data_IF_089607512364
#
_entry.id   IF_089607512364
#
_cell.length_a   1.000
_cell.length_b   1.000
_cell.length_c   1.000
_cell.angle_alpha   90.00
_cell.angle_beta   90.00
_cell.angle_gamma   90.00
#
_symmetry.space_group_name_H-M   'P 1'
#
loop_
_entity.id
_entity.type
_entity.pdbx_description
1 polymer ?
#
# COMPACT_ATOMS: atom_id res chain seq x y z
N UNK A 1 -62.25 -0.27 -19.20
CA UNK A 1 -61.66 -1.77 -18.29
C UNK A 1 -60.61 -1.82 -19.16
N UNK A 2 -59.01 -0.83 -18.56
CA UNK A 2 -57.68 -1.36 -19.29
C UNK A 2 -56.69 -0.64 -17.81
N UNK A 3 -56.90 -1.26 -17.08
CA UNK A 3 -55.77 -0.99 -15.72
C UNK A 3 -54.29 -0.92 -16.13
N UNK A 4 -53.33 -0.12 -16.39
CA UNK A 4 -52.01 0.10 -16.58
C UNK A 4 -51.27 -0.51 -15.57
N UNK A 5 -50.86 -1.70 -15.67
CA UNK A 5 -50.02 -2.42 -14.58
C UNK A 5 -48.57 -1.69 -14.86
N UNK A 6 -47.78 -0.41 -14.24
CA UNK A 6 -46.46 -0.22 -14.01
C UNK A 6 -45.56 -1.56 -13.57
N UNK A 7 -44.71 -2.02 -14.19
CA UNK A 7 -43.71 -2.89 -13.21
C UNK A 7 -42.90 -1.77 -12.68
N UNK A 8 -42.97 -1.78 -11.25
CA UNK A 8 -41.61 -1.24 -10.57
C UNK A 8 -40.94 -2.17 -10.37
N UNK A 9 -39.93 -2.16 -11.50
CA UNK A 9 -38.71 -3.00 -11.03
C UNK A 9 -37.83 -2.07 -9.85
N UNK A 10 -37.93 -2.82 -9.08
CA UNK A 10 -36.97 -2.45 -7.65
C UNK A 10 -35.44 -2.74 -8.08
N UNK A 11 -34.79 -2.29 -8.54
CA UNK A 11 -33.61 -2.78 -8.51
C UNK A 11 -32.67 -2.53 -7.58
N UNK A 12 -32.72 -3.55 -6.02
CA UNK A 12 -32.16 -3.99 -5.39
C UNK A 12 -30.77 -4.25 -6.05
N UNK A 13 -29.85 -3.53 -6.01
CA UNK A 13 -27.98 -3.47 -5.43
C UNK A 13 -27.95 -4.77 -4.32
N UNK A 14 -27.23 -5.52 -4.35
CA UNK A 14 -26.83 -6.36 -3.51
C UNK A 14 -26.50 -6.05 -2.16
N UNK A 15 -27.49 -6.23 -1.28
CA UNK A 15 -27.22 -5.74 0.25
C UNK A 15 -26.03 -6.57 0.80
N UNK A 16 -25.26 -5.99 1.43
CA UNK A 16 -24.07 -5.79 2.23
C UNK A 16 -25.09 -6.63 3.93
N UNK A 17 -24.77 -7.77 3.15
CA UNK A 17 -24.44 -9.06 4.50
C UNK A 17 -23.32 -9.38 5.30
N UNK A 18 -22.86 -9.32 6.11
CA UNK A 18 -21.35 -9.91 6.85
C UNK A 18 -21.11 -10.87 6.03
N UNK A 19 -22.51 -12.12 5.52
CA UNK A 19 -21.91 -13.51 4.59
C UNK A 19 -21.83 -13.32 3.08
N UNK A 20 -22.69 -11.90 2.49
CA UNK A 20 -22.00 -11.37 1.15
C UNK A 20 -20.61 -11.25 1.16
N UNK A 21 -20.51 -10.14 1.89
CA UNK A 21 -18.78 -9.79 1.58
C UNK A 21 -17.72 -10.63 2.17
N UNK A 22 -18.47 -11.80 3.06
CA UNK A 22 -17.17 -13.04 3.29
C UNK A 22 -16.88 -13.82 2.27
N UNK A 23 -18.17 -13.84 1.43
CA UNK A 23 -18.30 -14.69 -0.12
C UNK A 23 -17.82 -13.82 -0.75
N UNK A 24 -17.93 -12.87 -0.97
CA UNK A 24 -16.42 -12.31 -2.21
C UNK A 24 -15.27 -12.19 -1.88
N UNK A 25 -15.07 -11.80 -0.43
CA UNK A 25 -13.14 -12.10 -0.26
C UNK A 25 -13.03 -13.78 -0.38
N UNK A 26 -13.89 -14.61 0.02
CA UNK A 26 -13.09 -16.22 -0.48
C UNK A 26 -13.49 -16.23 -1.68
N UNK A 27 -14.35 -15.74 -2.92
CA UNK A 27 -13.97 -15.67 -3.82
C UNK A 27 -12.46 -14.99 -4.69
N UNK A 28 -12.53 -14.13 -4.10
CA UNK A 28 -10.82 -13.48 -4.38
C UNK A 28 -10.02 -13.69 -3.95
N UNK A 29 -10.20 -14.42 -2.61
CA UNK A 29 -8.71 -14.59 -2.01
C UNK A 29 -9.42 -16.43 -1.18
N UNK A 30 -9.43 -17.02 -2.29
CA UNK A 30 -10.00 -18.36 -1.62
C UNK A 30 -8.85 -19.35 -0.48
N UNK A 31 -7.92 -18.93 -0.13
CA UNK A 31 -6.92 -19.40 0.37
C UNK A 31 -6.29 -18.84 1.59
N UNK A 32 -7.62 -17.99 1.96
CA UNK A 32 -7.60 -16.25 2.99
C UNK A 32 -7.11 -16.55 4.30
N UNK A 33 -7.55 -18.42 4.84
CA UNK A 33 -6.95 -18.97 5.99
C UNK A 33 -5.88 -19.56 6.17
N UNK A 34 -5.16 -19.42 4.50
CA UNK A 34 -3.53 -20.47 4.80
C UNK A 34 -2.46 -19.47 4.24
N UNK A 35 -2.71 -18.83 3.56
CA UNK A 35 -2.28 -18.07 3.02
C UNK A 35 -1.60 -16.55 2.87
N UNK A 36 -0.74 -16.11 2.86
CA UNK A 36 -0.07 -14.46 2.89
C UNK A 36 -0.85 -13.91 1.38
N UNK A 37 -1.49 -12.69 1.81
CA UNK A 37 -1.96 -11.69 0.50
C UNK A 37 -1.58 -10.28 0.48
N UNK A 38 -0.43 -9.72 -0.09
CA UNK A 38 -0.67 -8.08 0.01
C UNK A 38 -1.26 -7.21 -0.81
N UNK A 39 -2.03 -6.47 -0.40
CA UNK A 39 -3.01 -5.35 -0.85
C UNK A 39 -2.87 -4.19 -0.48
N UNK A 40 -2.18 -3.55 -2.15
CA UNK A 40 -2.62 -4.15 -3.10
C UNK A 40 -1.83 -5.27 -3.41
N UNK A 41 -1.71 -6.37 -4.61
CA UNK A 41 -0.78 -7.40 -4.71
C UNK A 41 0.44 -6.64 -5.42
N UNK A 42 0.74 -5.96 -5.97
CA UNK A 42 2.17 -5.22 -7.17
C UNK A 42 1.87 -3.65 -6.38
N UNK A 43 2.51 -3.33 -6.17
CA UNK A 43 2.97 -1.78 -5.67
C UNK A 43 3.18 -0.95 -7.19
N UNK A 44 2.24 -0.25 -7.05
CA UNK A 44 2.48 0.71 -8.37
C UNK A 44 3.45 2.25 -8.21
N UNK A 45 4.57 2.44 -8.51
CA UNK A 45 5.01 3.66 -8.30
C UNK A 45 4.59 4.80 -8.89
N UNK A 46 4.67 6.00 -8.37
CA UNK A 46 4.32 7.27 -8.89
C UNK A 46 5.16 7.65 -9.86
N UNK A 47 5.37 8.16 -11.32
CA UNK A 47 5.46 8.45 -12.24
C UNK A 47 5.23 10.39 -12.64
N UNK A 48 6.32 10.67 -12.96
CA UNK A 48 5.95 12.12 -13.24
C UNK A 48 6.19 12.54 -14.76
N UNK A 49 4.87 12.31 -15.37
CA UNK A 49 4.19 12.05 -16.96
C UNK A 49 3.57 13.48 -16.94
N UNK A 50 3.58 13.98 -18.02
CA UNK A 50 2.98 14.61 -18.45
C UNK A 50 2.22 14.37 -20.02
N UNK A 51 0.93 14.61 -20.04
CA UNK A 51 0.49 14.49 -21.57
C UNK A 51 0.44 15.58 -22.41
N UNK A 52 1.01 14.96 -23.49
CA UNK A 52 1.55 15.75 -24.62
C UNK A 52 0.70 14.92 -26.09
N UNK A 53 0.65 15.63 -27.31
CA UNK A 53 -0.25 15.34 -28.70
C UNK A 53 1.49 15.45 -29.31
N UNK A 54 1.56 13.71 -29.85
CA UNK A 54 2.72 13.90 -30.50
C UNK A 54 2.29 14.77 -32.85
N UNK A 55 3.20 15.76 -33.01
CA UNK A 55 2.77 16.38 -34.03
C UNK A 55 3.17 15.68 -35.26
N UNK A 56 1.91 15.77 -36.22
CA UNK A 56 2.03 15.24 -37.26
C UNK A 56 1.24 13.98 -37.37
N UNK A 57 0.48 13.32 -36.02
CA UNK A 57 -0.30 11.87 -35.78
C UNK A 57 -1.15 11.99 -35.17
N UNK A 58 -0.91 13.43 -34.19
CA UNK A 58 -2.68 13.66 -32.90
C UNK A 58 -2.35 12.46 -32.24
N UNK A 59 -1.61 11.70 -32.16
CA UNK A 59 -1.55 10.69 -30.93
C UNK A 59 -1.39 11.03 -29.79
N UNK A 60 -1.65 10.91 -28.75
CA UNK A 60 -1.88 11.38 -27.23
C UNK A 60 -0.36 10.53 -26.21
N UNK A 61 0.41 11.08 -25.98
CA UNK A 61 1.55 10.45 -25.74
C UNK A 61 1.88 10.52 -24.19
N UNK A 62 2.33 9.98 -23.03
CA UNK A 62 3.20 10.36 -21.89
C UNK A 62 4.24 10.97 -21.98
N UNK A 63 4.77 11.90 -21.85
CA UNK A 63 6.17 12.19 -21.30
C UNK A 63 6.75 12.34 -20.13
N UNK A 64 7.66 11.55 -19.96
CA UNK A 64 8.70 11.60 -18.67
C UNK A 64 9.13 13.04 -18.37
N UNK A 65 8.82 13.51 -17.39
CA UNK A 65 9.35 15.07 -17.17
C UNK A 65 10.74 15.01 -15.76
N UNK A 66 11.49 14.84 -16.39
CA UNK A 66 12.31 14.28 -14.66
C UNK A 66 12.40 16.24 -13.67
N UNK A 67 12.38 15.24 -12.44
CA UNK A 67 12.25 16.46 -11.17
C UNK A 67 13.24 17.16 -11.54
N UNK A 68 12.81 18.31 -11.66
CA UNK A 68 14.17 19.60 -11.60
C UNK A 68 15.70 19.05 -10.74
N UNK A 69 16.13 19.02 -11.44
CA UNK A 69 17.62 19.17 -11.32
C UNK A 69 18.39 18.01 -10.74
N UNK A 70 17.72 16.73 -11.00
CA UNK A 70 18.56 15.07 -10.95
C UNK A 70 18.89 14.41 -12.28
N UNK A 71 20.26 14.28 -12.37
CA UNK A 71 20.77 13.25 -13.10
C UNK A 71 20.20 12.22 -13.66
N UNK A 72 19.74 11.54 -14.86
CA UNK A 72 19.14 10.32 -15.13
C UNK A 72 19.52 9.30 -14.53
N UNK A 73 17.98 9.25 -13.46
CA UNK A 73 18.27 7.73 -12.51
C UNK A 73 18.43 6.30 -13.73
N UNK A 74 19.89 5.98 -13.94
CA UNK A 74 19.43 4.74 -14.85
C UNK A 74 19.32 3.55 -14.12
N UNK A 75 18.06 3.04 -14.35
CA UNK A 75 16.87 2.09 -14.22
C UNK A 75 17.45 1.37 -15.01
N UNK A 76 18.49 0.10 -14.74
CA UNK A 76 19.15 -0.66 -15.64
C UNK A 76 18.15 -2.11 -15.15
N UNK A 77 17.18 -2.07 -16.30
CA UNK A 77 16.42 -3.26 -16.37
C UNK A 77 17.36 -4.18 -16.30
N UNK A 78 18.09 -5.14 -15.92
CA UNK A 78 18.39 -6.32 -16.48
C UNK A 78 17.39 -7.40 -17.27
N UNK A 79 17.37 -8.04 -18.31
CA UNK A 79 16.50 -9.06 -18.69
C UNK A 79 16.86 -10.07 -18.24
N UNK A 80 15.54 -10.69 -17.63
CA UNK A 80 15.57 -11.61 -17.33
C UNK A 80 14.33 -13.18 -17.22
N UNK A 81 13.89 -13.65 -17.62
CA UNK A 81 12.75 -14.41 -17.96
C UNK A 81 11.28 -14.15 -18.56
N UNK A 82 11.37 -14.87 -19.79
CA UNK A 82 9.89 -14.70 -20.38
C UNK A 82 8.69 -15.43 -19.48
N UNK A 83 7.29 -15.24 -19.11
CA UNK A 83 6.67 -15.77 -18.75
C UNK A 83 6.21 -16.32 -19.93
N UNK A 84 5.43 -17.73 -19.17
CA UNK A 84 5.02 -18.82 -20.34
C UNK A 84 3.77 -18.47 -20.69
N UNK A 85 3.40 -18.83 -21.70
CA UNK A 85 2.39 -18.45 -22.86
C UNK A 85 0.26 -19.05 -22.06
N UNK A 86 -0.56 -18.40 -22.13
CA UNK A 86 -1.99 -18.04 -22.79
C UNK A 86 -2.49 -17.85 -21.50
N UNK A 87 -2.97 -17.04 -21.80
CA UNK A 87 -4.41 -16.74 -20.49
C UNK A 87 -5.51 -16.10 -21.70
N UNK A 88 -6.37 -16.37 -22.01
CA UNK A 88 -7.19 -15.71 -23.03
C UNK A 88 -8.82 -14.97 -22.05
N UNK A 89 -8.63 -13.78 -22.86
CA UNK A 89 -9.34 -12.66 -21.81
C UNK A 89 -10.95 -12.81 -22.29
N UNK A 90 -11.68 -13.34 -21.95
CA UNK A 90 -13.50 -13.42 -22.20
C UNK A 90 -13.57 -13.64 -20.89
N UNK A 91 -13.54 -13.27 -19.95
CA UNK A 91 -15.06 -13.96 -18.56
C UNK A 91 -15.10 -12.98 -17.67
N UNK A 92 -13.71 -11.37 -17.96
CA UNK A 92 -14.22 -10.30 -16.55
C UNK A 92 -14.78 -8.74 -17.56
N UNK A 93 -16.34 -9.41 -17.31
CA UNK A 93 -17.00 -7.82 -17.91
C UNK A 93 -18.20 -8.14 -16.46
N UNK A 94 -17.72 -7.69 -15.84
CA UNK A 94 -18.62 -6.84 -14.46
C UNK A 94 -17.45 -6.04 -13.58
N UNK A 95 -18.05 -5.23 -13.56
CA UNK A 95 -17.49 -3.76 -12.84
C UNK A 95 -16.67 -2.77 -13.51
N UNK A 96 -16.60 -2.12 -14.87
CA UNK A 96 -16.26 -1.35 -15.15
C UNK A 96 -17.11 -0.35 -15.88
N UNK A 97 -17.52 0.78 -15.00
CA UNK A 97 -18.82 1.61 -15.20
C UNK A 97 -17.37 3.00 -15.61
N UNK A 98 -17.32 2.96 -16.92
CA UNK A 98 -16.12 4.28 -17.37
C UNK A 98 -17.18 5.50 -17.01
N UNK A 99 -16.46 6.52 -16.39
CA UNK A 99 -16.91 7.68 -16.46
C UNK A 99 -15.54 8.68 -16.70
N UNK A 100 -15.93 9.48 -17.63
CA UNK A 100 -15.46 10.99 -17.63
C UNK A 100 -15.26 11.52 -17.36
N UNK A 101 -14.78 13.53 -17.23
CA UNK A 101 -13.06 13.14 -18.09
C UNK A 101 -12.19 13.65 -16.95
N UNK A 102 -10.91 13.93 -17.74
CA UNK A 102 -9.53 13.62 -17.47
C UNK A 102 -9.39 14.75 -16.60
N UNK A 103 -8.46 14.01 -15.46
CA UNK A 103 -8.08 15.05 -14.02
C UNK A 103 -6.62 15.20 -14.74
N UNK A 104 -6.27 16.38 -14.46
CA UNK A 104 -4.73 16.73 -14.42
C UNK A 104 -3.82 15.62 -13.83
N UNK A 105 -2.62 15.07 -14.34
CA UNK A 105 -1.92 14.41 -13.47
C UNK A 105 -1.10 15.21 -12.39
N UNK A 106 -1.16 14.60 -11.23
CA UNK A 106 -0.80 15.21 -9.93
C UNK A 106 0.81 15.13 -9.88
N UNK A 107 1.33 16.87 -9.57
CA UNK A 107 2.21 17.27 -9.85
C UNK A 107 3.04 15.65 -8.82
N UNK A 108 3.93 14.89 -9.21
CA UNK A 108 4.80 13.42 -8.64
C UNK A 108 5.85 14.41 -8.11
N UNK A 109 5.93 14.47 -6.63
CA UNK A 109 7.26 15.14 -5.83
C UNK A 109 8.32 14.12 -5.75
N UNK A 110 9.41 14.08 -5.68
CA UNK A 110 10.69 13.59 -5.13
C UNK A 110 10.19 12.75 -3.87
N UNK A 111 9.64 13.44 -2.37
CA UNK A 111 9.25 12.82 -1.99
C UNK A 111 8.37 11.31 -1.48
N UNK A 112 7.67 11.48 -2.89
CA UNK A 112 6.22 10.70 -3.60
C UNK A 112 6.80 9.32 -3.77
N UNK A 113 7.78 9.52 -4.76
CA UNK A 113 8.80 8.31 -5.34
C UNK A 113 9.77 8.02 -4.14
N UNK A 114 10.03 8.44 -3.01
CA UNK A 114 11.23 7.85 -1.88
C UNK A 114 10.07 7.02 -1.41
N UNK A 115 8.84 7.68 -0.57
CA UNK A 115 7.86 6.52 -0.28
C UNK A 115 7.57 5.44 -0.57
N UNK A 116 7.01 5.24 -2.06
CA UNK A 116 6.97 4.82 -2.74
C UNK A 116 7.85 3.77 -2.80
N UNK A 117 8.71 3.76 -2.80
CA UNK A 117 10.48 3.09 -2.63
C UNK A 117 10.46 2.10 -1.67
N UNK A 118 10.46 2.94 -0.50
CA UNK A 118 10.35 2.48 0.58
C UNK A 118 8.91 1.81 0.73
N UNK A 119 7.89 2.00 0.92
CA UNK A 119 6.52 1.26 0.79
C UNK A 119 7.02 -0.32 0.20
N UNK A 120 7.50 -0.49 -0.91
CA UNK A 120 7.48 -1.15 -1.88
C UNK A 120 8.84 -2.16 -0.98
N UNK A 121 9.56 -2.10 -0.96
CA UNK A 121 11.12 -2.39 0.11
C UNK A 121 10.45 -3.22 1.26
N UNK A 122 9.83 -2.44 1.91
CA UNK A 122 9.02 -3.25 3.33
C UNK A 122 7.59 -4.19 3.06
N UNK A 123 7.02 -3.91 2.06
CA UNK A 123 5.81 -5.03 1.42
C UNK A 123 6.50 -5.82 1.18
N UNK A 124 8.03 -5.90 -0.16
CA UNK A 124 8.16 -7.43 -0.36
C UNK A 124 8.41 -8.27 0.67
N UNK A 125 9.38 -7.53 1.62
CA UNK A 125 10.21 -8.44 2.88
C UNK A 125 8.70 -8.80 3.95
N UNK A 126 8.21 -8.48 4.19
CA UNK A 126 6.81 -9.10 4.83
C UNK A 126 6.02 -9.53 4.09
N UNK A 127 5.70 -9.71 2.97
CA UNK A 127 5.00 -10.94 1.94
C UNK A 127 6.21 -12.25 2.23
N UNK A 128 7.40 -11.96 1.95
CA UNK A 128 8.27 -13.02 1.88
C UNK A 128 8.63 -13.50 3.14
N UNK A 129 8.64 -12.75 4.82
CA UNK A 129 8.20 -13.30 5.92
C UNK A 129 6.90 -14.21 6.04
N UNK A 130 5.57 -13.93 5.88
CA UNK A 130 4.41 -14.29 5.42
C UNK A 130 4.18 -15.73 5.28
N UNK A 131 5.13 -15.46 3.48
CA UNK A 131 5.44 -17.18 2.95
C UNK A 131 6.08 -18.07 3.07
N UNK A 132 7.53 -17.69 3.56
CA UNK A 132 8.49 -18.78 4.32
C UNK A 132 7.32 -19.09 5.65
N UNK A 133 6.79 -18.60 6.48
CA UNK A 133 6.09 -18.82 7.59
C UNK A 133 5.05 -19.69 7.51
N UNK A 134 4.19 -19.95 6.40
CA UNK A 134 3.03 -20.53 5.55
C UNK A 134 2.16 -20.01 6.69
N UNK A 135 1.75 -18.92 6.88
CA UNK A 135 1.02 -18.04 7.75
C UNK A 135 -0.23 -17.23 7.22
N UNK A 136 -1.23 -17.48 7.73
CA UNK A 136 -2.56 -16.52 6.96
C UNK A 136 -2.41 -15.19 7.43
N UNK A 137 -2.60 -13.97 6.72
CA UNK A 137 -2.28 -12.88 6.84
C UNK A 137 -2.85 -11.96 5.72
N UNK A 138 -3.01 -10.76 5.96
CA UNK A 138 -3.47 -9.61 5.13
C UNK A 138 -2.63 -8.73 5.37
N UNK A 139 -1.87 -8.37 4.27
CA UNK A 139 -0.35 -7.21 4.53
C UNK A 139 -1.23 -5.77 3.76
N UNK A 140 -1.92 -4.80 3.99
CA UNK A 140 -2.21 -3.84 3.44
C UNK A 140 -1.60 -2.61 3.74
N UNK A 141 -1.37 -1.84 2.17
CA UNK A 141 -0.69 -0.64 2.24
C UNK A 141 -1.42 0.35 2.10
N UNK A 142 -0.82 1.35 2.23
CA UNK A 142 -1.70 2.73 2.17
C UNK A 142 -3.15 2.97 2.05
N UNK A 143 -3.78 2.68 3.49
CA UNK A 143 -5.09 2.54 3.60
C UNK A 143 -6.18 4.16 3.96
N UNK A 144 -6.45 4.55 3.08
CA UNK A 144 -6.70 5.74 3.81
C UNK A 144 -8.11 5.07 4.55
N UNK A 145 -8.66 6.31 5.41
CA UNK A 145 -9.62 5.90 5.94
C UNK A 145 -10.96 6.50 5.72
N UNK A 146 -10.84 7.00 4.83
CA UNK A 146 -12.08 7.74 3.67
C UNK A 146 -11.95 6.77 2.48
N UNK A 147 -11.30 5.88 2.23
CA UNK A 147 -11.89 4.81 1.58
C UNK A 147 -12.62 3.40 2.36
N UNK A 148 -12.32 3.44 3.58
CA UNK A 148 -13.21 2.52 4.46
C UNK A 148 -14.41 2.38 4.10
N UNK A 149 -15.20 1.28 3.99
CA UNK A 149 -16.65 1.23 3.85
C UNK A 149 -17.20 2.29 2.58
N UNK A 150 -16.49 2.83 2.36
CA UNK A 150 -17.02 4.37 1.33
C UNK A 150 -17.82 4.08 -0.06
N UNK A 151 -17.76 2.26 -0.43
CA UNK A 151 -18.40 2.09 -1.63
C UNK A 151 -19.75 2.70 -1.53
N UNK A 152 -20.24 3.52 -2.33
CA UNK A 152 -21.86 3.49 -2.57
C UNK A 152 -22.64 2.43 -2.97
N UNK A 153 -22.34 1.46 -3.78
CA UNK A 153 -23.43 0.17 -3.50
C UNK A 153 -23.64 -0.80 -2.55
N UNK A 154 -22.46 -0.51 -1.37
CA UNK A 154 -22.60 -0.75 -0.13
C UNK A 154 -22.96 -0.10 0.85
N UNK A 155 -23.06 1.33 0.82
CA UNK A 155 -23.62 2.08 1.54
C UNK A 155 -24.39 1.72 2.84
N UNK A 156 -25.60 1.39 2.42
CA UNK A 156 -26.87 1.08 3.05
C UNK A 156 -26.41 0.18 4.58
N UNK A 157 -25.64 -0.89 4.45
CA UNK A 157 -25.39 -1.38 5.67
C UNK A 157 -23.99 -1.81 5.99
N UNK A 158 -23.22 -1.15 5.05
CA UNK A 158 -21.92 0.10 5.76
C UNK A 158 -21.85 1.10 6.81
N UNK A 159 -23.00 1.49 6.07
CA UNK A 159 -24.02 2.69 8.16
C UNK A 159 -23.97 1.88 9.44
N UNK A 160 -24.06 0.57 9.26
CA UNK A 160 -24.59 0.03 10.54
C UNK A 160 -23.02 -0.50 11.03
N UNK A 161 -22.05 -0.26 10.63
CA UNK A 161 -21.05 -0.74 11.42
C UNK A 161 -20.04 0.82 11.38
N UNK A 162 -18.64 0.54 12.42
CA UNK A 162 -18.61 1.65 13.31
C UNK A 162 -17.56 2.08 12.30
N UNK A 163 -17.52 3.64 11.27
CA UNK A 163 -16.99 4.28 10.61
C UNK A 163 -16.08 5.44 11.39
N UNK A 164 -14.34 5.47 10.78
CA UNK A 164 -13.59 6.50 11.35
C UNK A 164 -14.65 8.22 11.79
N UNK A 165 -15.56 7.84 11.26
CA UNK A 165 -16.88 9.83 11.56
C UNK A 165 -17.10 9.56 12.84
N UNK A 166 -17.26 8.07 13.15
CA UNK A 166 -18.21 7.63 14.61
C UNK A 166 -17.73 8.30 15.89
N UNK A 167 -16.07 8.20 15.75
CA UNK A 167 -15.27 8.85 16.88
C UNK A 167 -15.27 10.08 17.47
N UNK A 168 -15.28 10.01 18.85
CA UNK A 168 -15.57 10.73 19.65
C UNK A 168 -14.91 12.64 19.08
N UNK A 169 -15.76 13.33 19.49
CA UNK A 169 -15.62 14.79 18.90
C UNK A 169 -13.80 15.91 18.85
N UNK A 170 -13.15 14.86 20.01
CA UNK A 170 -12.07 15.32 19.93
C UNK A 170 -10.76 14.53 19.24
N UNK A 171 -11.47 13.20 18.49
CA UNK A 171 -10.74 11.79 18.23
C UNK A 171 -11.35 11.97 16.82
N UNK A 172 -11.88 12.92 16.11
CA UNK A 172 -12.50 13.06 14.80
C UNK A 172 -11.50 13.73 13.81
N UNK A 173 -10.69 14.13 14.13
CA UNK A 173 -9.54 14.61 13.65
C UNK A 173 -8.64 13.51 12.89
N UNK A 174 -8.83 12.46 13.62
CA UNK A 174 -8.22 11.40 13.23
C UNK A 174 -9.20 10.43 11.85
N UNK A 175 -10.01 10.79 11.60
CA UNK A 175 -11.05 10.24 10.46
C UNK A 175 -10.50 10.26 8.78
N UNK A 176 -9.63 11.88 8.70
CA UNK A 176 -9.14 11.81 7.30
C UNK A 176 -8.00 11.28 7.53
N UNK A 177 -7.20 10.58 8.16
CA UNK A 177 -5.88 10.11 8.05
C UNK A 177 -5.95 9.06 7.39
N UNK A 178 -4.80 8.31 7.24
CA UNK A 178 -4.02 7.13 6.53
C UNK A 178 -3.15 6.16 7.20
N UNK A 179 -3.22 4.77 7.34
CA UNK A 179 -2.43 3.84 7.98
C UNK A 179 -1.40 3.60 6.68
N UNK A 180 -0.06 3.57 7.13
CA UNK A 180 0.45 3.06 5.80
C UNK A 180 0.46 1.45 5.36
N UNK A 181 0.74 0.83 6.71
CA UNK A 181 0.41 -0.32 6.82
C UNK A 181 -0.39 -1.11 8.00
N UNK A 182 -1.38 -1.49 7.42
CA UNK A 182 -2.08 -2.62 8.55
C UNK A 182 -1.81 -4.22 7.97
N UNK A 183 -1.69 -4.65 8.79
CA UNK A 183 -1.46 -6.59 8.80
C UNK A 183 -2.35 -7.05 9.76
N UNK A 184 -3.47 -8.12 9.11
CA UNK A 184 -4.47 -8.71 9.61
C UNK A 184 -3.90 -10.20 9.60
N UNK A 185 -3.51 -10.59 11.09
CA UNK A 185 -2.96 -11.86 11.21
C UNK A 185 -4.12 -12.52 12.08
N UNK A 186 -4.14 -14.03 11.39
CA UNK A 186 -5.17 -14.92 11.77
C UNK A 186 -5.29 -14.97 13.12
N UNK A 187 -3.64 -15.57 13.70
CA UNK A 187 -3.67 -16.23 15.36
C UNK A 187 -3.40 -15.19 15.96
N UNK A 188 -3.06 -13.74 14.95
CA UNK A 188 -2.34 -12.58 16.22
C UNK A 188 -2.65 -10.87 15.88
N UNK A 189 -4.44 -11.30 15.49
CA UNK A 189 -4.87 -9.61 15.44
C UNK A 189 -4.30 -9.00 15.04
N UNK A 190 -4.82 -8.08 14.61
CA UNK A 190 -4.02 -6.66 13.89
C UNK A 190 -2.69 -6.48 14.33
N UNK A 191 -1.87 -6.02 13.55
CA UNK A 191 -0.57 -4.86 13.52
C UNK A 191 -0.65 -3.97 12.33
N UNK A 192 -0.37 -2.46 13.41
CA UNK A 192 -0.49 -1.21 12.57
C UNK A 192 0.99 -0.84 12.07
N UNK A 193 1.38 -0.48 11.13
CA UNK A 193 2.91 -0.14 10.73
C UNK A 193 2.94 1.09 10.45
N UNK A 194 3.94 1.93 10.86
CA UNK A 194 4.04 3.64 10.28
C UNK A 194 5.41 3.96 9.44
N UNK A 195 5.85 4.09 8.35
CA UNK A 195 6.52 4.32 7.34
C UNK A 195 7.23 5.48 7.86
N UNK A 196 8.52 5.40 7.80
CA UNK A 196 9.13 6.60 7.54
C UNK A 196 10.47 6.20 6.31
N UNK A 197 10.57 6.69 5.57
CA UNK A 197 11.71 6.89 4.53
C UNK A 197 13.07 7.87 4.80
N UNK A 198 13.00 8.10 6.24
CA UNK A 198 14.39 8.68 7.02
C UNK A 198 15.70 8.14 6.03
N UNK A 199 16.47 8.68 5.30
CA UNK A 199 18.07 7.93 5.19
C UNK A 199 17.95 7.26 3.92
N UNK A 200 17.06 7.82 3.03
CA UNK A 200 16.92 6.95 1.90
C UNK A 200 17.46 7.44 0.76
N UNK A 201 17.79 8.91 1.24
CA UNK A 201 18.74 9.23 0.02
C UNK A 201 19.95 9.05 0.09
N UNK A 202 20.64 8.53 1.27
CA UNK A 202 21.99 8.12 1.75
C UNK A 202 21.79 6.32 1.34
N UNK A 203 20.84 5.68 1.31
CA UNK A 203 20.78 4.74 1.34
C UNK A 203 21.38 3.88 -0.02
N UNK A 204 21.56 4.82 -0.99
CA UNK A 204 21.56 4.70 -2.50
C UNK A 204 23.35 5.42 -3.52
N UNK A 205 24.02 5.83 -1.97
CA UNK A 205 25.08 6.45 -1.65
C UNK A 205 26.31 5.85 -2.40
N UNK A 206 26.78 6.07 -2.91
CA UNK A 206 28.70 5.21 -3.23
C UNK A 206 29.19 5.58 -1.83
N UNK A 207 29.29 6.28 -1.03
CA UNK A 207 29.75 6.45 0.44
C UNK A 207 28.61 6.63 1.34
N UNK A 208 27.58 6.17 1.63
CA UNK A 208 26.36 6.25 2.62
C UNK A 208 26.91 7.18 4.00
N UNK A 209 26.56 8.17 4.54
CA UNK A 209 26.51 9.19 5.93
C UNK A 209 24.98 9.09 6.36
N UNK A 210 25.38 8.20 7.80
CA UNK A 210 24.29 8.26 8.67
C UNK A 210 23.63 9.92 8.61
N UNK A 211 22.09 9.79 8.60
CA UNK A 211 21.25 10.98 8.69
C UNK A 211 21.85 11.37 10.09
N UNK A 212 21.48 12.64 10.08
CA UNK A 212 21.74 13.65 11.14
C UNK A 212 20.98 13.09 12.37
N UNK A 213 20.85 12.76 13.36
CA UNK A 213 20.03 12.03 14.86
C UNK A 213 19.24 13.29 15.20
N UNK A 214 19.13 14.20 14.81
CA UNK A 214 18.23 15.50 14.50
C UNK A 214 17.08 15.28 13.83
N UNK A 215 17.28 14.78 12.24
CA UNK A 215 16.58 14.94 11.65
C UNK A 215 15.49 13.02 11.49
N UNK A 216 16.54 12.38 12.60
CA UNK A 216 15.97 10.63 12.95
C UNK A 216 14.88 11.33 13.69
N UNK A 217 14.66 11.48 14.83
CA UNK A 217 14.20 12.15 16.09
C UNK A 217 12.92 12.81 15.29
N UNK A 218 13.22 13.63 14.66
CA UNK A 218 11.80 14.58 14.15
C UNK A 218 10.98 13.87 13.66
N UNK A 219 11.38 12.96 12.63
CA UNK A 219 10.73 12.00 11.84
C UNK A 219 9.97 10.72 12.67
N UNK A 220 10.72 10.14 13.65
CA UNK A 220 10.26 9.37 14.46
C UNK A 220 9.75 9.77 15.01
N UNK A 221 9.37 11.05 15.75
CA UNK A 221 8.13 11.84 16.79
C UNK A 221 7.07 11.73 16.14
N UNK A 222 7.29 12.30 14.77
CA UNK A 222 5.68 12.16 14.00
C UNK A 222 5.12 10.83 13.48
N UNK A 223 5.95 9.87 13.43
CA UNK A 223 5.81 8.41 13.14
C UNK A 223 4.96 7.82 14.81
N UNK A 224 5.69 8.03 15.97
CA UNK A 224 4.68 7.74 16.99
C UNK A 224 3.41 8.38 16.93
N UNK A 225 3.33 10.13 17.01
CA UNK A 225 2.47 10.30 16.75
C UNK A 225 1.01 9.87 15.31
N UNK A 226 1.78 9.52 14.83
CA UNK A 226 0.66 8.96 13.04
C UNK A 226 0.26 7.44 13.54
N UNK A 227 1.71 7.34 14.40
CA UNK A 227 0.92 5.43 14.52
C UNK A 227 -0.24 5.37 16.14
N UNK A 228 -0.07 6.36 16.86
CA UNK A 228 -1.34 6.44 17.78
C UNK A 228 -2.53 6.48 17.40
N UNK A 229 -2.45 7.62 16.55
CA UNK A 229 -3.89 7.89 15.86
C UNK A 229 -4.46 6.69 14.81
N UNK A 230 -3.31 5.85 14.22
CA UNK A 230 -3.89 5.39 13.23
C UNK A 230 -4.40 3.77 14.18
N UNK A 231 -3.87 3.70 15.29
CA UNK A 231 -4.07 2.55 16.15
C UNK A 231 -5.39 3.21 16.65
N UNK A 232 -5.57 3.72 17.33
CA UNK A 232 -6.94 4.28 18.20
C UNK A 232 -8.35 4.27 16.82
N UNK A 233 -7.75 4.98 15.44
CA UNK A 233 -9.09 4.72 14.58
C UNK A 233 -9.03 3.18 14.31
N UNK A 234 -8.49 2.48 14.03
CA UNK A 234 -8.09 1.10 13.62
C UNK A 234 -8.98 0.08 14.76
N UNK A 235 -8.40 0.46 16.15
CA UNK A 235 -9.27 -0.48 17.41
C UNK A 235 -10.71 0.14 16.72
N UNK A 236 -11.24 1.37 16.82
CA UNK A 236 -12.58 1.70 16.58
C UNK A 236 -13.39 0.62 15.70
N UNK A 237 -12.96 0.55 14.49
CA UNK A 237 -13.18 -0.04 13.19
C UNK A 237 -13.28 -1.83 13.28
N UNK A 238 -12.57 -1.91 14.56
CA UNK A 238 -12.68 -3.89 15.16
C UNK A 238 -13.21 -3.62 16.02
N UNK A 239 -14.24 -3.06 17.21
CA UNK A 239 -14.59 -2.80 18.37
C UNK A 239 -16.05 -3.25 18.36
N UNK A 240 -16.97 -3.75 17.54
CA UNK A 240 -18.07 -4.61 17.30
C UNK A 240 -17.94 -6.10 17.38
N UNK A 241 -16.82 -6.92 16.37
CA UNK A 241 -15.93 -7.71 15.50
C UNK A 241 -15.56 -8.47 16.96
N UNK A 242 -14.03 -7.89 17.61
CA UNK A 242 -13.24 -8.25 18.07
C UNK A 242 -12.98 -7.02 19.38
N UNK A 243 -14.23 -6.63 20.08
CA UNK A 243 -14.09 -6.38 21.63
C UNK A 243 -12.69 -6.98 22.00
N UNK A 244 -11.60 -5.74 22.37
CA UNK A 244 -10.37 -6.25 23.72
C UNK A 244 -9.90 -6.84 22.56
N UNK A 245 -9.95 -7.09 21.24
CA UNK A 245 -8.53 -7.34 20.38
C UNK A 245 -7.70 -6.25 20.21
N UNK A 246 -6.26 -6.96 20.41
CA UNK A 246 -5.17 -6.19 20.71
C UNK A 246 -4.69 -6.10 19.38
N UNK A 247 -4.61 -5.00 18.88
CA UNK A 247 -4.15 -3.61 18.08
C UNK A 247 -2.52 -3.58 18.48
N UNK A 248 -1.63 -3.90 17.94
CA UNK A 248 0.08 -3.81 17.71
C UNK A 248 0.07 -2.71 16.88
N UNK A 249 1.60 -2.39 17.60
CA UNK A 249 1.76 -1.17 16.45
C UNK A 249 3.49 -1.33 16.68
N UNK A 250 3.50 -0.71 14.96
CA UNK A 250 5.25 -0.44 15.00
C UNK A 250 5.47 0.33 13.95
N UNK A 251 7.14 0.70 14.23
CA UNK A 251 7.50 1.56 13.36
C UNK A 251 8.36 0.96 12.36
N UNK A 252 8.19 1.35 10.97
CA UNK A 252 9.04 1.05 9.90
C UNK A 252 10.15 1.75 9.30
N UNK A 253 11.16 1.61 9.60
CA UNK A 253 12.11 2.18 9.34
C UNK A 253 13.07 2.03 8.57
N UNK A 254 13.03 1.29 7.33
CA UNK A 254 13.99 0.51 6.28
C UNK A 254 15.28 1.38 5.87
N UNK A 255 15.65 2.29 6.35
CA UNK A 255 16.97 2.86 5.96
C UNK A 255 17.51 3.44 7.18
N UNK A 256 17.19 2.97 8.60
CA UNK A 256 17.66 3.30 10.23
C UNK A 256 17.99 2.24 10.82
N UNK A 257 19.27 1.96 11.01
CA UNK A 257 19.59 0.75 11.96
C UNK A 257 19.25 0.87 13.29
N UNK A 258 19.00 -0.30 13.80
CA UNK A 258 18.68 -0.75 15.08
C UNK A 258 19.20 0.39 16.17
N UNK A 259 21.10 0.00 15.93
CA UNK A 259 21.72 1.22 17.16
C UNK A 259 21.71 2.65 16.58
N UNK A 260 21.49 3.16 15.64
CA UNK A 260 21.23 4.54 15.23
C UNK A 260 19.64 5.15 16.38
N UNK A 261 18.99 4.26 15.95
CA UNK A 261 17.30 4.87 16.09
C UNK A 261 17.66 4.30 18.30
N UNK A 262 18.49 3.29 18.48
CA UNK A 262 18.56 3.77 20.11
C UNK A 262 19.80 4.77 20.50
N UNK A 263 20.39 5.19 19.71
CA UNK A 263 21.09 6.29 20.25
C UNK A 263 20.29 7.44 20.30
N UNK A 264 19.68 7.73 19.17
CA UNK A 264 19.02 8.75 19.34
C UNK A 264 17.55 8.68 19.99
N UNK A 265 16.92 7.44 20.51
CA UNK A 265 16.27 7.44 21.59
C UNK A 265 16.81 7.69 22.95
N UNK A 266 17.91 7.29 23.45
CA UNK A 266 18.69 7.43 24.43
C UNK A 266 18.97 9.00 24.85
N UNK A 267 19.32 9.63 23.80
CA UNK A 267 19.49 11.11 23.31
C UNK A 267 18.51 11.95 23.80
N UNK A 268 16.92 11.33 23.69
CA UNK A 268 16.23 12.33 23.78
C UNK A 268 14.79 11.74 24.05
N UNK A 269 14.78 11.95 25.68
CA UNK A 269 14.06 11.17 26.61
C UNK A 269 12.83 11.43 26.79
N UNK A 270 12.22 12.66 25.91
CA UNK A 270 10.74 12.70 25.65
C UNK A 270 10.27 11.82 24.56
N UNK A 271 11.14 11.84 23.69
CA UNK A 271 10.93 10.72 22.78
C UNK A 271 10.96 9.59 22.72
N UNK A 272 11.90 8.92 23.67
CA UNK A 272 11.99 7.77 24.41
C UNK A 272 10.91 7.78 25.15
N UNK A 273 10.33 8.76 25.87
CA UNK A 273 9.06 8.71 27.07
C UNK A 273 8.03 7.93 25.61
N UNK A 274 7.97 8.88 24.91
CA UNK A 274 6.72 8.61 23.91
C UNK A 274 6.71 7.68 23.10
N UNK A 275 7.84 7.04 22.11
CA UNK A 275 8.01 5.84 21.69
C UNK A 275 7.96 4.25 22.70
N UNK A 276 8.18 4.28 23.98
CA UNK A 276 8.17 3.35 24.27
C UNK A 276 6.71 3.38 25.26
N UNK A 277 5.66 4.14 25.42
CA UNK A 277 4.60 4.30 25.86
C UNK A 277 3.83 3.99 24.66
N UNK A 278 3.89 4.58 23.11
CA UNK A 278 3.41 4.04 22.10
C UNK A 278 3.32 2.79 21.54
N UNK A 279 4.72 2.09 22.07
CA UNK A 279 5.23 0.71 21.53
C UNK A 279 4.92 -0.33 22.20
N UNK A 280 4.55 0.18 23.36
CA UNK A 280 4.47 -0.94 24.93
C UNK A 280 5.34 -1.41 25.52
N UNK A 281 6.83 -0.96 25.12
CA UNK A 281 7.59 -0.94 25.88
C UNK A 281 8.05 -0.31 26.92
N UNK A 282 8.59 -1.34 28.23
CA UNK A 282 9.45 -0.87 29.48
C UNK A 282 10.74 -0.25 29.44
N UNK A 283 11.35 -0.39 28.13
CA UNK A 283 12.87 0.37 28.44
C UNK A 283 13.31 0.44 26.76
N UNK A 284 14.74 1.78 26.19
CA UNK A 284 15.10 1.55 25.37
C UNK A 284 15.13 0.59 24.28
N UNK A 285 15.96 -0.45 24.84
CA UNK A 285 16.13 -1.85 24.16
C UNK A 285 15.09 -2.62 23.32
N UNK A 286 13.91 -2.55 24.18
CA UNK A 286 12.54 -3.22 23.87
C UNK A 286 12.03 -2.13 23.21
N UNK A 287 12.00 -0.95 22.69
CA UNK A 287 11.42 -0.37 22.42
C UNK A 287 12.10 -0.33 20.64
N UNK A 288 13.11 -0.45 20.65
CA UNK A 288 13.88 -0.76 19.63
C UNK A 288 13.82 -2.04 18.75
N UNK A 289 13.62 -3.01 20.06
CA UNK A 289 13.27 -4.82 19.40
C UNK A 289 11.71 -4.98 18.67
N UNK A 290 10.99 -4.06 19.08
CA UNK A 290 9.36 -3.58 18.43
C UNK A 290 9.52 -3.08 17.02
N UNK A 291 10.45 -2.22 16.25
CA UNK A 291 10.02 -1.91 15.39
C UNK A 291 11.49 -2.59 14.43
N UNK A 292 11.23 -2.42 12.68
CA UNK A 292 11.48 -2.97 12.05
C UNK A 292 12.59 -2.10 11.48
N UNK A 293 13.65 -2.43 11.81
CA UNK A 293 15.10 -1.49 11.07
C UNK A 293 15.41 -1.90 9.37
N UNK A 294 16.57 -1.27 8.89
CA UNK A 294 17.28 -1.56 8.43
C UNK A 294 17.88 -3.35 8.61
N UNK A 295 18.39 -3.42 9.52
CA UNK A 295 18.98 -4.38 9.98
C UNK A 295 17.86 -5.95 10.21
N UNK A 296 16.85 -5.70 9.69
CA UNK A 296 15.96 -6.93 9.69
C UNK A 296 15.76 -6.68 7.90
N UNK A 297 16.10 -5.95 7.01
CA UNK A 297 15.43 -6.00 5.61
C UNK A 297 16.82 -6.25 4.87
N UNK A 298 16.32 -6.60 3.61
CA UNK A 298 16.98 -6.32 2.52
C UNK A 298 17.66 -5.57 2.16
N UNK A 299 19.15 -5.78 1.49
CA UNK A 299 19.10 -4.37 1.06
C UNK A 299 18.21 -3.25 -0.13
N UNK A 300 18.83 -2.20 0.30
CA UNK A 300 18.01 -1.09 -1.10
C UNK A 300 17.89 -1.48 -2.18
N UNK A 301 19.42 -1.42 -2.81
CA UNK A 301 19.64 -1.71 -4.31
C UNK A 301 19.16 -2.93 -4.69
N UNK A 302 18.85 -4.01 -3.78
CA UNK A 302 18.18 -5.18 -4.21
C UNK A 302 17.11 -6.05 -2.91
N UNK A 303 15.95 -4.83 -2.77
CA UNK A 303 15.24 -5.01 -1.76
C UNK A 303 14.46 -6.32 -2.20
N UNK A 304 14.34 -6.78 -3.60
CA UNK A 304 13.99 -8.04 -3.78
C UNK A 304 14.41 -9.15 -3.49
N UNK A 305 15.47 -9.38 -3.19
CA UNK A 305 16.58 -10.14 -2.73
C UNK A 305 16.18 -10.87 -1.50
N UNK A 306 14.82 -11.35 -0.84
CA UNK A 306 15.26 -11.66 0.39
C UNK A 306 16.09 -12.77 0.93
N UNK A 307 17.00 -12.81 1.41
CA UNK A 307 18.07 -14.32 1.72
C UNK A 307 17.46 -14.78 2.81
N UNK A 308 18.13 -15.98 3.30
CA UNK A 308 17.42 -16.46 4.25
C UNK A 308 17.99 -16.25 5.64
N UNK A 309 18.92 -15.48 5.63
CA UNK A 309 19.87 -14.44 6.59
C UNK A 309 18.81 -13.22 7.21
N UNK A 310 18.17 -12.66 6.06
CA UNK A 310 17.30 -12.00 6.41
C UNK A 310 16.19 -12.26 6.75
N UNK A 311 15.52 -13.26 6.36
CA UNK A 311 14.48 -13.63 6.90
C UNK A 311 14.16 -14.20 8.33
N UNK A 312 15.30 -15.02 8.75
CA UNK A 312 15.35 -15.25 9.98
C UNK A 312 15.81 -13.62 11.07
N UNK A 313 16.37 -12.49 10.33
CA UNK A 313 16.34 -11.91 11.56
C UNK A 313 15.09 -10.80 11.39
N UNK A 314 14.10 -10.99 10.05
CA UNK A 314 12.40 -10.55 10.22
C UNK A 314 11.66 -11.27 11.28
N UNK A 315 11.93 -12.54 10.96
CA UNK A 315 11.62 -13.38 12.17
C UNK A 315 11.60 -13.47 13.41
N UNK A 316 12.55 -12.98 13.63
CA UNK A 316 13.52 -12.86 14.89
C UNK A 316 12.52 -11.25 15.28
N UNK A 317 12.66 -9.96 14.90
CA UNK A 317 11.58 -8.95 14.94
C UNK A 317 10.00 -9.36 14.48
N UNK A 318 9.45 -10.18 14.31
CA UNK A 318 8.11 -10.94 14.39
C UNK A 318 7.71 -11.34 15.35
N UNK A 319 8.88 -12.17 16.23
CA UNK A 319 8.89 -12.96 17.35
C UNK A 319 8.90 -11.37 18.10
N UNK A 320 9.51 -11.05 18.55
CA UNK A 320 9.46 -10.10 19.53
C UNK A 320 8.32 -9.25 19.62
N UNK A 321 7.73 -8.56 18.31
CA UNK A 321 6.33 -8.16 18.16
C UNK A 321 5.27 -8.62 18.37
N UNK A 322 5.16 -10.08 17.84
CA UNK A 322 3.63 -10.86 18.22
C UNK A 322 3.83 -11.95 19.37
N UNK A 323 5.04 -11.90 20.28
CA UNK A 323 5.08 -12.55 21.39
C UNK A 323 4.67 -11.81 22.47
N UNK A 324 3.04 -12.16 22.59
CA UNK A 324 2.35 -12.15 23.48
C UNK A 324 0.86 -12.37 23.02
N UNK A 325 0.20 -13.46 23.76
CA UNK A 325 -0.85 -14.31 23.73
C UNK A 325 -1.34 -14.28 22.41
N UNK A 326 -1.48 -16.06 21.66
CA UNK A 326 -2.45 -16.07 20.53
C UNK A 326 -3.55 -15.55 21.39
N UNK A 327 -4.36 -14.42 19.96
CA UNK A 327 -6.00 -14.54 20.77
C UNK A 327 -6.50 -15.25 20.11
N UNK A 328 -7.22 -16.19 21.60
CA UNK A 328 -7.96 -16.98 21.47
C UNK A 328 -9.58 -16.41 21.03
N UNK A 329 -10.03 -15.28 20.84
CA UNK A 329 -10.84 -14.49 21.12
C UNK A 329 -11.65 -14.23 18.94
N UNK A 330 -9.97 -14.72 18.24
CA UNK A 330 -9.73 -14.08 17.25
C UNK A 330 -10.58 -15.93 16.53
N UNK A 331 -11.71 -16.48 16.12
CA UNK A 331 -12.35 -17.28 15.35
C UNK A 331 -11.82 -17.07 13.94
N UNK A 332 -11.55 -17.95 12.96
CA UNK A 332 -11.84 -18.03 11.78
C UNK A 332 -12.85 -16.75 11.03
N UNK A 333 -14.24 -16.86 11.64
CA UNK A 333 -15.29 -16.34 11.06
C UNK A 333 -14.94 -14.69 11.40
N UNK A 334 -14.31 -14.59 13.21
CA UNK A 334 -14.24 -13.00 12.77
C UNK A 334 -13.02 -12.35 12.16
N UNK A 335 -11.94 -13.17 11.97
CA UNK A 335 -11.01 -12.76 11.08
C UNK A 335 -11.28 -12.77 9.31
N UNK A 336 -12.36 -13.26 9.04
CA UNK A 336 -13.03 -13.61 7.97
C UNK A 336 -13.85 -11.90 7.60
N UNK A 337 -14.51 -11.59 9.00
CA UNK A 337 -15.15 -10.04 9.08
C UNK A 337 -14.45 -8.95 8.71
N UNK A 338 -13.34 -9.11 9.90
CA UNK A 338 -12.21 -8.00 9.60
C UNK A 338 -11.58 -8.05 8.31
N UNK A 339 -11.02 -9.05 7.42
CA UNK A 339 -10.49 -9.41 6.58
C UNK A 339 -11.75 -8.40 5.27
N UNK A 340 -12.99 -8.95 5.38
CA UNK A 340 -13.61 -8.63 4.76
C UNK A 340 -14.14 -6.92 4.82
N UNK A 341 -14.29 -6.33 5.84
CA UNK A 341 -13.90 -5.13 6.10
C UNK A 341 -13.16 -3.89 5.43
N UNK A 342 -11.62 -4.43 5.52
CA UNK A 342 -10.48 -4.02 5.29
C UNK A 342 -10.04 -4.33 3.54
N UNK A 343 -10.11 -5.27 3.19
CA UNK A 343 -9.91 -5.49 2.08
C UNK A 343 -11.40 -6.60 0.88
N UNK A 344 -12.51 -6.54 1.63
CA UNK A 344 -13.56 -6.67 0.65
C UNK A 344 -14.13 -5.51 0.30
N UNK A 345 -15.12 -5.94 -0.35
CA UNK A 345 -15.80 -5.03 -1.67
C UNK A 345 -16.14 -3.76 -1.43
N UNK A 346 -16.34 -3.38 -0.03
CA UNK A 346 -17.06 -2.06 0.70
C UNK A 346 -15.74 -0.74 0.83
N UNK A 347 -14.67 -0.99 1.04
CA UNK A 347 -13.96 -0.20 1.07
C UNK A 347 -12.51 -0.16 -0.11
N UNK A 348 -12.38 0.49 -0.63
CA UNK A 348 -11.83 0.91 -1.62
C UNK A 348 -10.51 1.09 -1.42
N UNK A 349 -9.45 -0.55 -2.20
CA UNK A 349 -8.16 0.00 -2.61
C UNK A 349 -7.67 0.43 -3.68
N UNK A 350 -7.18 1.30 -3.52
CA UNK A 350 -6.84 2.02 -4.74
C UNK A 350 -5.76 2.15 -5.03
N UNK A 351 -4.73 2.05 -6.51
CA UNK A 351 -3.52 2.53 -6.53
C UNK A 351 -3.36 3.71 -7.39
N UNK A 352 -2.14 4.50 -6.80
CA UNK A 352 -1.67 5.59 -7.63
C UNK A 352 -2.00 5.52 -9.74
N UNK A 353 -2.43 6.34 -10.74
CA UNK A 353 -2.65 6.36 -11.69
C UNK A 353 -2.18 7.18 -11.58
N UNK A 354 -1.70 7.59 -13.50
CA UNK A 354 -1.12 8.68 -14.01
C UNK A 354 -2.38 9.79 -14.54
N UNK A 355 -3.59 9.78 -14.57
CA UNK A 355 -4.99 10.11 -14.81
C UNK A 355 -5.68 10.86 -13.68
N UNK A 356 -4.96 10.38 -12.67
CA UNK A 356 -5.32 10.91 -11.24
C UNK A 356 -6.96 10.46 -10.84
N UNK A 357 -6.98 9.27 -11.82
CA UNK A 357 -8.52 7.95 -11.38
C UNK A 357 -7.36 6.85 -10.25
N UNK A 358 -7.74 6.74 -9.21
CA UNK A 358 -7.31 5.62 -8.62
C UNK A 358 -8.19 4.32 -9.13
N UNK A 359 -7.07 3.43 -9.62
CA UNK A 359 -7.57 2.33 -9.96
C UNK A 359 -7.50 1.39 -8.96
N UNK A 360 -8.63 0.55 -8.53
CA UNK A 360 -8.87 -0.27 -7.79
C UNK A 360 -8.03 -1.82 -8.24
N UNK A 361 -6.98 -2.03 -6.94
CA UNK A 361 -6.54 -3.06 -7.62
C UNK A 361 -6.56 -4.10 -6.58
N UNK A 362 -6.92 -5.53 -6.83
CA UNK A 362 -7.17 -6.27 -4.95
C UNK A 362 -6.48 -7.75 -5.66
N UNK A 363 -6.52 -8.22 -6.88
CA UNK A 363 -5.93 -9.43 -7.36
C UNK A 363 -4.60 -9.24 -7.71
N UNK A 364 -4.25 -10.21 -7.72
CA UNK A 364 -2.89 -10.54 -8.90
C UNK A 364 -3.20 -10.35 -10.43
N UNK A 365 -4.62 -10.92 -10.91
CA UNK A 365 -5.26 -10.74 -12.60
C UNK A 365 -5.81 -9.51 -12.53
N UNK A 366 -6.12 -8.48 -11.66
CA UNK A 366 -6.14 -7.07 -12.21
C UNK A 366 -4.89 -6.32 -11.92
N UNK A 367 -3.87 -6.45 -11.06
CA UNK A 367 -2.98 -5.91 -11.26
C UNK A 367 -2.12 -6.32 -12.64
N UNK A 368 -2.02 -7.48 -13.03
CA UNK A 368 -1.78 -7.78 -14.58
C UNK A 368 -2.48 -7.25 -15.21
N UNK A 369 -4.04 -7.01 -15.28
CA UNK A 369 -4.64 -6.18 -16.43
C UNK A 369 -4.66 -4.91 -16.22
N UNK A 370 -3.98 -4.01 -15.16
CA UNK A 370 -3.96 -2.78 -15.16
C UNK A 370 -2.51 -3.02 -15.42
N UNK A 371 -1.64 -3.37 -15.29
CA UNK A 371 -0.08 -3.82 -15.58
C UNK A 371 -0.32 -3.48 -17.35
N UNK A 372 -0.91 -4.43 -18.24
CA UNK A 372 -1.04 -4.46 -19.07
C UNK A 372 -1.82 -2.89 -19.83
N UNK A 373 -2.41 -2.78 -18.80
CA UNK A 373 -2.93 -0.97 -19.67
C UNK A 373 -2.12 0.05 -19.61
N UNK A 374 -1.29 -0.04 -19.00
CA UNK A 374 -0.29 0.98 -18.49
C UNK A 374 1.10 0.55 -19.48
N UNK A 375 1.37 -0.74 -20.46
CA UNK A 375 2.50 -0.93 -20.74
C UNK A 375 1.80 -0.86 -22.01
N UNK A 376 0.16 -0.43 -22.66
CA UNK A 376 -0.09 0.31 -23.70
C UNK A 376 -0.15 1.16 -23.82
N UNK A 377 0.55 1.73 -22.99
CA UNK A 377 0.79 3.55 -23.33
C UNK A 377 1.48 4.08 -23.95
N UNK A 378 1.85 4.98 -24.80
CA UNK A 378 2.61 5.31 -25.42
C UNK A 378 3.77 6.55 -24.22
N UNK A 379 4.77 5.73 -24.15
CA UNK A 379 5.44 6.61 -23.51
C UNK A 379 6.91 7.25 -23.92
N UNK A 380 7.19 8.34 -24.23
CA UNK A 380 8.29 9.14 -24.56
C UNK A 380 9.02 10.06 -23.51
N UNK A 381 10.43 9.72 -24.03
CA UNK A 381 11.59 10.59 -23.13
C UNK A 381 11.36 12.19 -24.10
N UNK A 382 11.48 13.25 -23.47
CA UNK A 382 11.89 14.71 -24.07
C UNK A 382 12.52 14.93 -24.93
N UNK A 383 14.21 13.87 -25.37
CA UNK A 383 14.36 13.64 -26.18
C UNK A 383 14.15 12.64 -27.57
N UNK A 384 13.14 11.52 -26.81
CA UNK A 384 11.99 11.27 -28.05
C UNK A 384 11.36 12.00 -29.02
N UNK A 385 10.41 13.07 -28.21
CA UNK A 385 9.60 14.17 -28.32
C UNK A 385 10.26 15.28 -29.75
N UNK A 386 11.19 15.55 -28.53
CA UNK A 386 12.12 16.52 -29.62
C UNK A 386 12.51 15.97 -30.84
N UNK A 387 13.20 14.58 -31.28
CA UNK A 387 13.12 13.72 -32.10
C UNK A 387 12.05 14.04 -33.35
N UNK A 388 11.07 13.74 -32.74
CA UNK A 388 9.46 13.44 -33.31
C UNK A 388 9.35 15.13 -33.95
N UNK A 389 9.45 16.31 -32.93
CA UNK A 389 9.60 17.43 -33.38
C UNK A 389 9.97 18.43 -34.46
N UNK A 390 11.50 17.43 -34.84
CA UNK A 390 12.65 18.13 -35.68
C UNK A 390 11.62 18.10 -37.18
N UNK A 391 11.70 19.23 -37.67
CA UNK A 391 11.83 19.63 -39.20
C UNK A 391 13.47 19.34 -39.95
N UNK A 392 13.50 18.25 -41.04
CA UNK A 392 12.31 17.28 -41.24
C UNK A 392 12.32 15.81 -40.00
N UNK A 393 10.68 15.99 -40.50
CA UNK A 393 10.16 14.74 -39.49
C UNK A 393 10.70 13.39 -40.76
N UNK A 394 11.70 13.09 -40.43
CA UNK A 394 11.83 11.57 -41.21
C UNK A 394 12.36 10.61 -40.46
N UNK A 395 12.14 10.84 -38.76
CA UNK A 395 11.85 10.09 -38.15
C UNK A 395 9.90 9.52 -37.57
N UNK A 396 10.55 8.16 -37.41
CA UNK A 396 9.32 6.84 -36.85
C UNK A 396 9.58 5.65 -35.75
N UNK A 397 8.32 5.85 -34.50
CA UNK A 397 8.66 5.04 -33.69
C UNK A 397 8.56 4.01 -33.97
N UNK A 398 9.10 2.64 -33.84
CA UNK A 398 8.91 1.19 -33.86
C UNK A 398 9.22 0.45 -32.65
N UNK A 399 8.30 -0.46 -32.26
CA UNK A 399 8.68 -1.52 -30.57
C UNK A 399 7.36 -1.56 -30.40
N UNK A 400 7.50 -2.81 -29.21
CA UNK A 400 6.43 -3.12 -28.62
C UNK A 400 5.87 -2.20 -27.82
N UNK A 401 4.39 -1.60 -27.80
CA UNK A 401 3.72 -0.99 -26.24
C UNK A 401 4.41 -0.65 -25.30
N UNK A 402 4.67 0.76 -24.71
CA UNK A 402 5.37 0.71 -23.40
C UNK A 402 7.08 0.92 -23.70
N UNK A 403 7.64 0.84 -25.05
CA UNK A 403 8.59 0.91 -24.87
C UNK A 403 9.68 2.33 -25.30
N UNK A 404 8.68 3.05 -25.62
CA UNK A 404 9.04 4.22 -26.45
C UNK A 404 9.12 3.84 -28.31
#
# INVERSE_FOLDING_TARGET
MGGHQSRHLTKAGPGYSSSNCRQIVTLLYPDALTHTYCVPPIQFNRVPYVRDIVPGTGHAALVLNPPSGAAPVHIVLTPSQQPPAAFSPSQYSLLTQESQPQAVPGHVQESDLRDDFAQNHVMVNLQELGNSRHEAMFILSQLSFGNYLNQHAYAAAAAQLPRPSDLDTQQTKYSDGEADFVLIHRQHGILIGELKSVGMSQAFAQNPQPPADADVAKRVTKAVKQLDKSETVVRHLVSDVAPGMTVRKTLLLPYQSSAQLKRVLDNNPKLKKAACRSLGAANTVEAVQLCCCSDQLSQPASYWHVTPSVLSQLSTWWQHRMACTVDTLLTDDKYLDIVARFVGPATTVSVPCYNGVRVEVRTAGQAVAELGRRLALLILTLQQLDLLNRDPQLVFLTGPPGTG
#
